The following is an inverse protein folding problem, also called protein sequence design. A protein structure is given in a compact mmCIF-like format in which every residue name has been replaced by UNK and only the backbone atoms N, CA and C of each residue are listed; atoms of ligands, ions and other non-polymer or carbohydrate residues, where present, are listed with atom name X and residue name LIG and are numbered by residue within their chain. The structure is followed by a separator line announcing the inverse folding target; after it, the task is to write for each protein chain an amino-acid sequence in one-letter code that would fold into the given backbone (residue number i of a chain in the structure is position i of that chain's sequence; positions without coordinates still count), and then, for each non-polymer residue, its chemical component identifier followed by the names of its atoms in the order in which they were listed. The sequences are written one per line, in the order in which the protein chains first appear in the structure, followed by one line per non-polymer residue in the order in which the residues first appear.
data_IF_826919351313
#
_entry.id   IF_826919351313
#
_cell.length_a   1.000
_cell.length_b   1.000
_cell.length_c   1.000
_cell.angle_alpha   90.00
_cell.angle_beta   90.00
_cell.angle_gamma   90.00
#
_symmetry.space_group_name_H-M   'P 1'
#
loop_
_entity.id
_entity.type
_entity.pdbx_description
1 polymer ?
#
# COMPACT_ATOMS: atom_id res chain seq x y z
N UNK A 1 6.39 1.35 21.17
CA UNK A 1 6.65 2.32 20.06
C UNK A 1 5.16 1.67 19.09
N UNK A 2 4.69 2.99 19.00
CA UNK A 2 3.57 2.42 17.91
C UNK A 2 3.98 2.93 16.45
N UNK A 3 3.50 1.68 15.43
CA UNK A 3 3.42 1.21 14.04
C UNK A 3 3.04 2.56 13.83
N UNK A 4 3.85 3.90 13.07
CA UNK A 4 2.57 4.53 11.96
C UNK A 4 3.09 4.31 10.62
N UNK A 5 1.85 4.15 9.93
CA UNK A 5 1.55 3.54 8.64
C UNK A 5 1.85 4.23 7.43
N UNK A 6 1.88 5.81 8.36
CA UNK A 6 2.58 6.99 7.06
C UNK A 6 4.04 7.04 7.03
N UNK A 7 4.74 6.57 8.11
CA UNK A 7 6.19 6.47 7.77
C UNK A 7 6.58 5.36 7.52
N UNK A 8 6.09 4.67 6.68
CA UNK A 8 7.13 3.54 5.72
C UNK A 8 7.99 4.11 4.50
N UNK A 9 8.97 4.37 4.90
CA UNK A 9 10.28 5.03 4.43
C UNK A 9 10.84 3.58 4.13
N UNK A 10 10.02 2.84 2.96
CA UNK A 10 10.56 1.90 2.25
C UNK A 10 12.51 2.22 1.68
N UNK A 11 13.29 1.74 2.24
CA UNK A 11 14.23 2.22 2.04
C UNK A 11 14.62 0.90 0.46
N UNK A 12 14.99 1.49 -0.67
CA UNK A 12 15.10 1.16 -1.96
C UNK A 12 16.55 1.63 -2.12
N UNK A 13 17.28 0.02 -2.15
CA UNK A 13 18.52 -0.05 -2.43
C UNK A 13 19.29 0.79 -3.71
N UNK A 14 20.39 1.54 -4.28
CA UNK A 14 21.10 2.05 -5.22
C UNK A 14 20.70 0.90 -6.04
N UNK A 15 21.10 -0.05 -5.95
CA UNK A 15 20.90 -1.14 -7.05
C UNK A 15 19.88 -1.22 -7.90
N UNK A 16 18.62 -1.74 -6.63
CA UNK A 16 17.58 -2.07 -6.63
C UNK A 16 16.35 -0.65 -7.90
N UNK A 17 17.23 0.20 -7.73
CA UNK A 17 16.97 1.21 -8.64
C UNK A 17 17.93 1.48 -9.72
N UNK A 18 19.29 1.45 -9.90
CA UNK A 18 19.82 0.26 -11.25
C UNK A 18 19.13 -0.38 -11.66
N UNK A 19 19.00 -1.20 -11.56
CA UNK A 19 18.18 -2.64 -12.35
C UNK A 19 16.84 -2.57 -12.89
N UNK A 20 15.87 -1.56 -11.78
CA UNK A 20 14.67 -1.08 -12.43
C UNK A 20 14.54 0.04 -13.84
N UNK A 21 15.35 0.66 -13.39
CA UNK A 21 16.79 1.77 -14.61
C UNK A 21 16.32 0.58 -15.99
N UNK A 22 17.15 -0.20 -16.05
CA UNK A 22 17.95 -0.89 -16.86
C UNK A 22 17.21 -1.74 -17.73
N UNK A 23 15.50 -1.85 -17.15
CA UNK A 23 14.84 -2.75 -17.47
C UNK A 23 14.19 -2.13 -18.59
N UNK A 24 13.77 -2.69 -20.15
CA UNK A 24 12.64 -2.33 -21.54
C UNK A 24 11.63 -1.31 -20.76
N UNK A 25 11.21 -0.59 -21.94
CA UNK A 25 9.98 -0.08 -21.23
C UNK A 25 8.54 -1.13 -21.11
N UNK A 26 8.48 -2.11 -22.31
CA UNK A 26 7.64 -2.93 -22.10
C UNK A 26 7.88 -3.65 -20.79
N UNK A 27 8.57 -3.98 -20.08
CA UNK A 27 8.80 -4.56 -19.12
C UNK A 27 8.35 -3.47 -17.52
N UNK A 28 8.34 -2.38 -17.74
CA UNK A 28 7.94 -1.67 -16.64
C UNK A 28 6.67 -1.15 -16.71
N UNK A 29 5.92 -1.11 -18.25
CA UNK A 29 4.78 -1.21 -18.77
C UNK A 29 4.02 -2.55 -18.04
N UNK A 30 4.08 -3.84 -18.17
CA UNK A 30 3.74 -5.18 -17.46
C UNK A 30 3.54 -4.83 -16.07
N UNK A 31 4.92 -4.42 -15.33
CA UNK A 31 4.79 -4.17 -13.93
C UNK A 31 3.96 -3.27 -13.63
N UNK A 32 4.05 -2.27 -14.50
CA UNK A 32 2.68 -1.21 -13.34
C UNK A 32 1.32 -1.57 -13.98
N UNK A 33 1.26 -2.66 -14.78
CA UNK A 33 -0.16 -3.27 -15.16
C UNK A 33 -0.59 -4.36 -13.74
N UNK A 34 0.65 -4.84 -13.73
CA UNK A 34 0.37 -6.17 -12.61
C UNK A 34 -0.03 -5.62 -10.75
N UNK A 35 0.79 -4.07 -10.88
CA UNK A 35 0.66 -3.22 -9.56
C UNK A 35 -0.81 -2.27 -9.14
N UNK A 36 -1.36 -2.41 -10.85
CA UNK A 36 -2.90 -1.52 -10.98
C UNK A 36 -3.96 -2.76 -10.47
N UNK A 37 -3.66 -4.02 -11.09
CA UNK A 37 -4.54 -4.92 -11.21
C UNK A 37 -4.42 -5.02 -9.72
N UNK A 38 -2.79 -5.67 -8.75
CA UNK A 38 -3.21 -6.11 -7.27
C UNK A 38 -4.03 -4.72 -6.73
N UNK A 39 -3.60 -3.44 -6.99
CA UNK A 39 -4.54 -2.68 -6.14
C UNK A 39 -5.94 -2.61 -6.54
N UNK A 40 -6.32 -2.63 -7.61
CA UNK A 40 -7.77 -3.18 -7.55
C UNK A 40 -8.08 -4.28 -6.68
N UNK A 41 -7.58 -5.41 -6.89
CA UNK A 41 -7.77 -6.82 -5.95
C UNK A 41 -7.79 -6.29 -4.32
N UNK A 42 -6.57 -5.50 -3.86
CA UNK A 42 -6.50 -4.98 -2.39
C UNK A 42 -7.60 -4.19 -1.97
N UNK A 43 -8.01 -3.26 -2.67
CA UNK A 43 -8.69 -2.24 -2.70
C UNK A 43 -10.14 -3.29 -1.38
N UNK A 44 -9.88 -2.79 -0.41
CA UNK A 44 -11.03 -2.81 0.47
C UNK A 44 -12.44 -3.07 0.37
N UNK A 45 -13.52 -3.80 0.04
CA UNK A 45 -14.59 -3.20 -0.33
C UNK A 45 -15.20 -1.79 0.56
N UNK A 46 -15.30 -1.31 -0.08
CA UNK A 46 -16.38 0.25 0.81
C UNK A 46 -17.69 -0.13 1.30
N UNK A 47 -17.64 -0.65 2.42
CA UNK A 47 -18.75 -1.59 2.69
C UNK A 47 -18.41 -2.72 4.14
N UNK A 48 -16.93 -2.62 4.44
CA UNK A 48 -17.33 -3.36 5.50
C UNK A 48 -15.88 -2.29 6.70
N UNK A 49 -16.60 -0.99 6.89
CA UNK A 49 -15.87 -0.26 8.00
C UNK A 49 -16.80 -1.16 9.17
N UNK A 50 -16.22 -1.83 9.80
CA UNK A 50 -16.29 -1.97 11.07
C UNK A 50 -16.57 -0.90 12.00
N UNK A 51 -17.34 -0.63 11.92
CA UNK A 51 -17.55 0.45 13.18
C UNK A 51 -17.74 -0.09 14.47
N UNK A 52 -15.87 0.22 15.01
CA UNK A 52 -16.15 -0.56 16.78
C UNK A 52 -15.50 0.65 16.78
N UNK A 53 -16.13 2.28 16.60
CA UNK A 53 -16.21 3.12 18.17
C UNK A 53 -17.78 2.92 18.45
N UNK A 54 -17.79 2.16 19.10
CA UNK A 54 -19.07 2.51 20.06
C UNK A 54 -18.77 3.13 21.06
N UNK A 55 -19.34 4.26 20.59
CA UNK A 55 -19.27 5.47 22.43
C UNK A 55 -18.90 4.41 23.58
N UNK A 56 -18.36 4.78 23.93
CA UNK A 56 -18.13 4.91 25.75
C UNK A 56 -18.23 6.00 26.08
N UNK A 57 -19.76 6.72 26.01
CA UNK A 57 -20.29 7.61 26.50
C UNK A 57 -20.64 7.31 28.39
N UNK A 58 -20.47 7.14 28.88
CA UNK A 58 -20.87 7.61 30.48
C UNK A 58 -21.25 6.10 30.96
N UNK A 59 -21.77 6.48 32.42
CA UNK A 59 -21.14 6.97 33.70
C UNK A 59 -20.68 6.48 34.58
N UNK A 60 -20.15 7.74 35.28
CA UNK A 60 -20.13 8.37 36.92
C UNK A 60 -19.58 8.81 37.43
#
# INVERSE_FOLDING_TARGET
MAFNPCNRTYYVSNERLRAFRALPAEEKLRWVEELAAFLRLAQPVKGTTTDNTKKQDSPT
#
